data_IF_068270602631
#
_entry.id   IF_068270602631
#
_cell.length_a   1.000
_cell.length_b   1.000
_cell.length_c   1.000
_cell.angle_alpha   90.00
_cell.angle_beta   90.00
_cell.angle_gamma   90.00
#
_symmetry.space_group_name_H-M   'P 1'
#
loop_
_entity.id
_entity.type
_entity.pdbx_description
1 polymer ?
#
# COMPACT_ATOMS: atom_id res chain seq x y z
N UNK A 1 3.63 -4.52 -30.68
CA UNK A 1 4.97 -4.59 -29.45
C UNK A 1 5.18 -4.55 -28.46
N UNK A 2 4.82 -2.50 -27.87
CA UNK A 2 4.84 -2.40 -26.35
C UNK A 2 3.77 -3.33 -25.53
N UNK A 3 2.87 -3.79 -25.47
CA UNK A 3 1.67 -4.89 -25.19
C UNK A 3 2.14 -6.12 -24.86
N UNK A 4 3.12 -6.58 -25.62
CA UNK A 4 3.79 -7.69 -25.43
C UNK A 4 4.97 -7.65 -24.57
N UNK A 5 5.61 -6.62 -24.47
CA UNK A 5 6.59 -6.60 -23.17
C UNK A 5 6.41 -6.15 -22.38
N UNK A 6 4.98 -5.36 -21.74
CA UNK A 6 4.82 -4.71 -20.28
C UNK A 6 3.87 -6.49 -19.90
N UNK A 7 3.36 -7.53 -20.95
CA UNK A 7 3.07 -8.97 -20.26
C UNK A 7 4.22 -9.83 -19.82
N UNK A 8 5.16 -9.35 -20.38
CA UNK A 8 6.35 -10.36 -19.80
C UNK A 8 7.32 -9.96 -18.93
N UNK A 9 7.27 -8.35 -19.12
CA UNK A 9 8.11 -8.46 -17.57
C UNK A 9 7.04 -8.49 -15.95
N UNK A 10 5.74 -8.92 -15.69
CA UNK A 10 4.78 -9.07 -14.99
C UNK A 10 5.01 -10.74 -14.48
N UNK A 11 5.88 -11.36 -15.10
CA UNK A 11 5.76 -12.56 -14.65
C UNK A 11 7.34 -12.71 -14.01
N UNK A 12 8.19 -12.56 -13.91
CA UNK A 12 9.47 -12.48 -13.25
C UNK A 12 9.12 -12.10 -11.69
N UNK A 13 8.09 -11.72 -11.36
CA UNK A 13 8.11 -10.48 -10.18
C UNK A 13 6.89 -11.03 -9.31
N UNK A 14 6.11 -12.09 -9.17
CA UNK A 14 5.09 -12.72 -8.54
C UNK A 14 5.77 -13.47 -7.72
N UNK A 15 5.51 -13.17 -6.57
CA UNK A 15 5.79 -14.12 -5.15
C UNK A 15 5.56 -15.23 -5.06
N UNK A 16 3.76 -15.46 -5.94
CA UNK A 16 3.55 -16.84 -6.28
C UNK A 16 1.86 -16.66 -6.99
N UNK A 17 1.00 -17.57 -7.19
CA UNK A 17 -0.37 -16.98 -7.42
C UNK A 17 -1.15 -16.84 -6.55
N UNK A 18 -2.07 -15.70 -6.77
CA UNK A 18 -2.57 -15.38 -5.50
C UNK A 18 -3.54 -16.47 -5.09
N UNK A 19 -3.67 -17.36 -5.38
CA UNK A 19 -4.94 -18.49 -4.84
C UNK A 19 -3.71 -19.52 -3.58
N UNK A 20 -2.13 -19.36 -4.12
CA UNK A 20 -1.29 -20.00 -3.49
C UNK A 20 -1.20 -19.34 -1.88
N UNK A 21 -1.35 -18.09 -2.10
CA UNK A 21 -1.22 -17.09 -0.69
C UNK A 21 -1.62 -17.36 -0.25
N UNK A 22 -3.55 -16.98 -0.67
CA UNK A 22 -4.62 -17.15 0.30
C UNK A 22 -4.73 -18.14 1.08
N UNK A 23 -4.57 -19.63 0.30
CA UNK A 23 -4.24 -20.83 0.66
C UNK A 23 -3.44 -21.28 1.89
N UNK A 24 -2.05 -20.64 1.77
CA UNK A 24 -1.28 -20.36 3.00
C UNK A 24 -1.65 -19.25 4.42
N UNK A 25 -2.30 -18.45 4.02
CA UNK A 25 -3.05 -17.43 5.13
C UNK A 25 -4.05 -18.04 5.71
N UNK A 26 -4.76 -19.26 5.17
CA UNK A 26 -5.72 -19.74 6.13
C UNK A 26 -4.66 -20.94 7.28
N UNK A 27 -3.13 -21.07 7.27
CA UNK A 27 -2.17 -21.47 8.60
C UNK A 27 -1.34 -20.25 8.49
N UNK A 28 -1.88 -19.78 9.80
CA UNK A 28 -1.79 -18.55 10.45
C UNK A 28 -0.42 -18.43 10.74
N UNK A 29 0.01 -19.83 11.11
CA UNK A 29 1.25 -20.02 11.98
C UNK A 29 2.58 -20.92 10.77
N UNK A 30 2.20 -20.55 9.69
CA UNK A 30 3.16 -21.17 8.52
C UNK A 30 2.79 -19.89 7.66
N UNK A 31 1.92 -18.98 7.48
CA UNK A 31 2.10 -17.77 6.74
C UNK A 31 3.04 -16.89 6.66
N UNK A 32 3.20 -16.36 8.42
CA UNK A 32 3.95 -15.30 8.75
C UNK A 32 5.16 -16.22 8.55
N UNK A 33 5.75 -17.37 8.31
CA UNK A 33 7.19 -17.64 7.93
C UNK A 33 7.21 -17.80 6.97
N UNK A 34 6.57 -18.24 5.68
CA UNK A 34 5.81 -18.03 4.31
C UNK A 34 6.27 -16.95 3.76
N UNK A 35 6.00 -15.76 4.17
CA UNK A 35 5.59 -14.56 3.97
C UNK A 35 7.19 -13.66 3.78
N UNK A 36 7.86 -14.32 5.10
CA UNK A 36 9.03 -13.18 5.71
C UNK A 36 9.68 -13.91 4.63
N UNK A 37 9.91 -15.68 4.63
CA UNK A 37 11.10 -15.94 3.80
C UNK A 37 11.37 -15.64 2.12
N UNK A 38 9.52 -15.43 1.59
CA UNK A 38 9.75 -14.62 0.85
C UNK A 38 10.43 -13.23 0.27
N UNK A 39 9.95 -12.40 1.56
CA UNK A 39 10.46 -11.17 1.42
C UNK A 39 11.76 -11.45 1.33
N UNK A 40 12.59 -11.76 2.54
CA UNK A 40 13.85 -11.93 2.74
C UNK A 40 15.09 -12.77 1.60
N UNK A 41 14.16 -13.65 0.48
CA UNK A 41 14.36 -14.43 -0.49
C UNK A 41 14.54 -13.04 -1.84
N UNK A 42 13.23 -12.18 -1.86
CA UNK A 42 13.50 -10.78 -2.90
C UNK A 42 14.59 -10.15 -2.60
N UNK A 43 14.78 -9.85 -1.46
CA UNK A 43 15.57 -8.46 -1.08
C UNK A 43 16.88 -9.38 -1.72
N UNK A 44 17.58 -10.81 -1.25
CA UNK A 44 18.73 -11.19 -1.69
C UNK A 44 18.69 -11.24 -2.92
N UNK A 45 17.82 -11.39 -3.65
CA UNK A 45 17.99 -11.32 -5.62
C UNK A 45 17.82 -9.51 -5.66
N UNK A 46 17.16 -9.08 -5.29
CA UNK A 46 17.56 -7.35 -5.55
C UNK A 46 18.95 -6.62 -5.33
N UNK A 47 19.83 -7.36 -4.42
CA UNK A 47 20.72 -6.81 -3.64
C UNK A 47 22.20 -7.69 -4.57
N UNK A 48 21.25 -8.94 -5.17
CA UNK A 48 22.57 -9.30 -6.34
C UNK A 48 22.26 -8.60 -7.63
N UNK A 49 21.30 -7.83 -8.39
CA UNK A 49 20.42 -7.14 -9.01
C UNK A 49 21.10 -5.85 -8.94
N UNK A 50 21.47 -5.47 -7.98
CA UNK A 50 22.14 -4.14 -7.91
C UNK A 50 23.60 -4.30 -7.52
N UNK A 51 24.31 -5.58 -7.11
CA UNK A 51 25.75 -5.82 -7.52
C UNK A 51 26.25 -5.89 -9.10
N UNK A 52 25.27 -6.57 -9.84
CA UNK A 52 25.49 -6.55 -10.96
C UNK A 52 24.94 -5.27 -12.14
N UNK A 53 24.73 -4.12 -11.26
CA UNK A 53 25.05 -2.96 -11.83
C UNK A 53 23.35 -2.42 -12.37
N UNK A 54 22.59 -3.41 -12.00
CA UNK A 54 20.70 -2.80 -11.92
C UNK A 54 20.81 -1.51 -11.66
N UNK A 55 19.47 -0.49 -12.58
CA UNK A 55 19.53 0.77 -12.08
C UNK A 55 18.57 0.56 -10.90
N UNK A 56 19.17 1.34 -10.04
CA UNK A 56 18.43 1.21 -8.83
C UNK A 56 16.70 2.05 -8.75
N UNK A 57 16.63 2.82 -9.85
CA UNK A 57 14.83 2.78 -10.37
C UNK A 57 14.25 1.70 -10.73
N UNK A 58 15.03 0.66 -11.27
CA UNK A 58 14.21 -0.72 -11.28
C UNK A 58 14.39 -1.54 -10.29
N UNK A 59 15.32 -1.35 -9.29
CA UNK A 59 15.26 -2.20 -7.84
C UNK A 59 14.32 -1.39 -7.00
N UNK A 60 14.54 -0.39 -6.61
CA UNK A 60 13.39 -0.41 -6.09
C UNK A 60 11.78 -0.25 -6.14
N UNK A 61 11.09 0.04 -7.79
CA UNK A 61 9.90 -0.21 -8.17
C UNK A 61 9.60 -1.68 -8.16
N UNK A 62 10.30 -2.40 -8.07
CA UNK A 62 10.31 -4.23 -8.29
C UNK A 62 10.21 -4.49 -6.54
N UNK A 63 10.66 -3.54 -5.54
CA UNK A 63 10.21 -4.29 -4.47
C UNK A 63 9.03 -3.76 -4.24
N UNK A 64 8.60 -2.49 -4.57
CA UNK A 64 7.40 -1.84 -4.01
C UNK A 64 6.33 -2.79 -4.86
N UNK A 65 6.72 -3.99 -5.93
CA UNK A 65 5.81 -4.29 -6.47
C UNK A 65 5.82 -5.81 -5.55
N UNK A 66 6.57 -6.37 -5.38
CA UNK A 66 6.75 -7.70 -4.44
C UNK A 66 6.17 -7.54 -3.26
N UNK A 67 6.56 -6.48 -2.59
CA UNK A 67 5.69 -5.73 -0.81
C UNK A 67 4.01 -5.58 -1.69
N UNK A 68 3.65 -4.90 -2.48
CA UNK A 68 2.41 -4.49 -3.00
C UNK A 68 1.20 -6.32 -3.16
N UNK A 69 1.46 -7.21 -3.72
CA UNK A 69 1.45 -8.45 -3.41
C UNK A 69 1.17 -8.98 -2.85
N UNK A 70 1.89 -8.66 -1.43
CA UNK A 70 1.97 -9.27 0.13
C UNK A 70 1.01 -8.63 0.63
N UNK A 71 0.94 -6.86 0.43
CA UNK A 71 -0.32 -6.29 1.12
C UNK A 71 -1.54 -6.69 0.60
N UNK A 72 -1.89 -7.07 -0.81
CA UNK A 72 -3.01 -6.87 -1.30
C UNK A 72 -3.58 -8.89 -0.72
N UNK A 73 -2.46 -9.52 -0.60
CA UNK A 73 -3.25 -10.64 -0.11
C UNK A 73 -3.31 -10.79 1.01
N UNK A 74 -2.46 -10.12 1.73
CA UNK A 74 -2.85 -10.15 3.14
C UNK A 74 -4.37 -9.45 3.50
N UNK A 75 -4.47 -8.27 2.59
CA UNK A 75 -5.69 -7.35 3.08
C UNK A 75 -6.89 -8.00 2.75
N UNK A 76 -7.29 -8.41 1.20
CA UNK A 76 -7.95 -9.58 0.51
C UNK A 76 -8.42 -10.11 1.83
N UNK A 77 -7.57 -10.89 2.56
CA UNK A 77 -7.46 -12.28 3.70
C UNK A 77 -8.61 -11.66 4.50
N UNK A 78 -8.10 -10.68 5.17
CA UNK A 78 -8.31 -10.33 6.57
C UNK A 78 -9.34 -9.12 6.40
N UNK A 79 -9.94 -8.46 5.40
CA UNK A 79 -10.98 -7.73 5.41
C UNK A 79 -12.19 -8.45 4.44
N UNK A 80 -12.32 -10.10 4.29
CA UNK A 80 -13.45 -10.47 3.41
C UNK A 80 -14.61 -10.64 4.34
N UNK A 81 -15.59 -10.54 3.94
CA UNK A 81 -16.82 -10.11 4.38
C UNK A 81 -17.02 -8.81 4.87
N UNK A 82 -16.49 -7.81 4.68
CA UNK A 82 -17.01 -6.71 4.97
C UNK A 82 -18.12 -6.30 4.34
N UNK A 83 -18.71 -5.41 4.61
CA UNK A 83 -20.40 -5.02 3.52
C UNK A 83 -19.86 -3.71 3.57
N UNK A 84 -19.24 -2.72 3.81
CA UNK A 84 -18.80 -1.14 3.87
C UNK A 84 -17.39 -1.32 3.53
N UNK A 85 -16.88 -1.63 2.43
CA UNK A 85 -15.62 -2.17 2.06
C UNK A 85 -14.55 -0.75 1.98
N UNK A 86 -13.53 -0.66 3.03
CA UNK A 86 -12.48 0.45 2.86
C UNK A 86 -11.67 0.40 1.61
N UNK A 87 -11.45 1.16 1.86
CA UNK A 87 -10.85 1.72 0.36
C UNK A 87 -8.71 1.64 0.99
N UNK A 88 -7.77 0.61 1.26
CA UNK A 88 -6.44 0.56 0.83
C UNK A 88 -5.51 1.30 -0.47
N UNK A 89 -4.43 2.12 0.96
CA UNK A 89 -4.24 3.25 0.01
C UNK A 89 -2.50 3.16 0.49
N UNK A 90 -1.89 3.66 -0.67
CA UNK A 90 -0.23 4.00 -0.25
C UNK A 90 0.15 5.44 -0.42
N UNK A 91 0.87 5.39 0.45
CA UNK A 91 0.71 6.94 0.68
C UNK A 91 2.36 7.14 1.07
N UNK A 92 3.08 8.57 0.42
CA UNK A 92 4.55 9.25 0.56
C UNK A 92 5.22 8.40 -0.03
N UNK A 93 6.43 7.89 0.12
CA UNK A 93 7.31 7.00 -0.78
C UNK A 93 6.71 6.33 -1.40
N UNK A 94 6.23 5.29 -0.50
CA UNK A 94 5.70 3.86 -1.04
C UNK A 94 4.62 4.17 -2.16
N UNK A 95 3.49 5.50 -1.68
CA UNK A 95 2.24 6.01 -2.68
C UNK A 95 2.76 6.36 -4.18
N UNK A 96 4.03 6.63 -4.28
CA UNK A 96 5.30 6.74 -5.89
C UNK A 96 5.15 5.43 -6.28
N UNK A 97 5.10 3.93 -5.36
CA UNK A 97 5.68 2.74 -6.39
C UNK A 97 7.58 2.97 -6.16
N UNK A 98 7.42 3.06 -5.13
CA UNK A 98 8.91 3.17 -5.31
C UNK A 98 9.21 2.66 -3.29
N UNK A 99 10.07 1.72 -3.05
CA UNK A 99 10.35 1.12 -1.91
C UNK A 99 11.56 1.07 -1.52
N UNK A 100 12.44 1.45 -1.01
CA UNK A 100 13.92 1.53 -0.67
C UNK A 100 14.27 0.07 0.56
N UNK A 101 15.08 -0.86 0.09
CA UNK A 101 15.16 -1.54 1.35
C UNK A 101 15.08 -1.01 2.66
N UNK A 102 14.51 -1.65 3.66
CA UNK A 102 14.02 -1.35 5.24
C UNK A 102 13.47 0.40 4.95
N UNK A 103 13.44 0.28 4.43
CA UNK A 103 12.06 1.78 4.19
C UNK A 103 10.84 1.18 4.57
N UNK A 104 10.12 1.97 5.55
CA UNK A 104 8.84 2.31 6.03
C UNK A 104 7.76 1.82 4.78
N UNK A 105 6.82 0.99 4.80
CA UNK A 105 5.53 0.98 4.25
C UNK A 105 4.10 2.13 4.92
N UNK A 106 3.99 3.00 4.03
CA UNK A 106 3.34 4.00 4.77
C UNK A 106 1.85 3.86 3.95
N UNK A 107 1.34 3.11 4.47
CA UNK A 107 -0.52 3.05 4.34
C UNK A 107 -2.08 3.94 4.99
N UNK A 108 -2.57 4.07 4.09
CA UNK A 108 -4.05 4.38 4.66
C UNK A 108 -4.70 3.78 4.39
N UNK A 109 -5.43 3.33 5.50
CA UNK A 109 -7.16 2.54 5.15
C UNK A 109 -8.28 3.86 5.10
N UNK A 110 -8.84 3.61 4.23
CA UNK A 110 -10.30 5.48 3.55
C UNK A 110 -11.28 4.59 4.03
N UNK A 111 -11.97 5.23 5.20
CA UNK A 111 -13.37 5.05 5.07
C UNK A 111 -14.08 5.71 4.58
N UNK A 112 -15.74 5.53 4.37
CA UNK A 112 -16.57 5.86 3.91
C UNK A 112 -17.49 6.83 4.66
N UNK A 113 -17.52 6.42 5.85
CA UNK A 113 -17.47 7.48 7.49
C UNK A 113 -16.54 7.05 8.64
N UNK A 114 -16.26 7.82 9.83
CA UNK A 114 -15.53 7.67 10.46
C UNK A 114 -15.56 6.69 11.67
N UNK A 115 -16.90 5.86 11.34
CA UNK A 115 -16.92 4.32 12.14
C UNK A 115 -17.34 3.92 11.47
N UNK A 116 -16.98 2.51 10.99
CA UNK A 116 -17.71 1.27 10.22
C UNK A 116 -17.75 0.12 11.19
N UNK A 117 -18.55 -0.55 11.30
CA UNK A 117 -18.75 -1.16 12.16
C UNK A 117 -17.92 -2.57 11.66
N UNK A 118 -17.57 -2.99 12.75
CA UNK A 118 -16.30 -4.19 12.52
C UNK A 118 -15.32 -4.17 11.83
N UNK A 119 -14.82 -2.61 11.47
CA UNK A 119 -13.43 -2.42 11.08
C UNK A 119 -12.12 -2.89 11.55
N UNK A 120 -12.19 -2.47 12.78
CA UNK A 120 -11.32 -2.13 14.11
C UNK A 120 -10.36 -3.57 14.11
N UNK A 121 -11.23 -4.26 14.06
CA UNK A 121 -10.32 -5.98 14.24
C UNK A 121 -9.59 -6.37 13.30
N UNK A 122 -10.43 -6.17 12.19
CA UNK A 122 -10.02 -6.52 10.50
C UNK A 122 -8.43 -6.40 10.30
N UNK A 123 -8.63 -4.80 10.50
CA UNK A 123 -7.73 -3.73 10.11
C UNK A 123 -6.22 -3.75 11.40
N UNK A 124 -7.02 -3.78 12.58
CA UNK A 124 -5.37 -4.56 13.14
C UNK A 124 -4.83 -5.84 13.40
N UNK A 125 -5.50 -7.15 12.62
CA UNK A 125 -5.15 -8.15 12.37
C UNK A 125 -4.18 -8.54 11.39
N UNK A 126 -4.08 -7.42 10.39
CA UNK A 126 -4.16 -7.07 8.67
C UNK A 126 -2.39 -6.47 8.97
N UNK A 127 -2.86 -4.99 10.11
CA UNK A 127 -1.29 -4.09 10.49
C UNK A 127 -0.67 -5.72 11.55
N UNK A 128 -0.72 -6.39 12.65
CA UNK A 128 -0.09 -7.10 13.08
C UNK A 128 0.37 -8.12 12.40
N UNK A 129 -0.36 -8.93 11.34
CA UNK A 129 0.52 -9.33 10.29
C UNK A 129 1.83 -9.04 9.64
N UNK A 130 1.60 -8.25 9.14
CA UNK A 130 2.68 -6.97 8.12
C UNK A 130 3.91 -7.06 9.22
N UNK A 131 3.83 -6.55 10.46
CA UNK A 131 4.81 -6.62 11.23
C UNK A 131 5.50 -7.59 11.48
N UNK A 132 4.39 -8.79 11.99
CA UNK A 132 5.37 -10.07 12.03
C UNK A 132 5.83 -10.64 10.97
N UNK A 133 5.63 -10.48 9.88
CA UNK A 133 6.24 -10.89 8.59
C UNK A 133 7.33 -9.72 8.35
N UNK A 134 7.93 -9.20 9.46
CA UNK A 134 8.95 -8.06 9.13
C UNK A 134 9.08 -6.58 7.95
N UNK A 135 8.09 -6.65 7.93
CA UNK A 135 7.70 -4.90 7.51
C UNK A 135 7.11 -4.02 8.61
N UNK A 136 7.92 -2.75 8.05
CA UNK A 136 7.61 -1.59 8.68
C UNK A 136 7.10 -1.06 8.56
N UNK A 137 5.74 -0.79 9.08
CA UNK A 137 4.65 0.16 8.73
C UNK A 137 4.20 1.22 9.27
N UNK A 138 3.85 1.97 9.04
CA UNK A 138 3.30 3.47 8.88
C UNK A 138 1.95 3.27 8.34
N UNK A 139 0.98 3.53 9.51
CA UNK A 139 -0.57 4.02 8.80
C UNK A 139 -1.64 4.96 9.53
N UNK A 140 -2.25 4.86 8.54
CA UNK A 140 -3.52 5.64 8.91
C UNK A 140 -4.94 5.34 8.78
N UNK A 141 -6.26 5.97 9.31
CA UNK A 141 -7.44 5.45 9.04
C UNK A 141 -8.38 6.79 9.57
N UNK A 142 -8.65 6.94 7.87
CA UNK A 142 -9.39 8.57 8.03
C UNK A 142 -10.72 8.60 6.76
N UNK A 143 -11.43 9.19 7.11
CA UNK A 143 -12.47 9.16 5.92
C UNK A 143 -11.20 10.61 4.99
N UNK A 144 -12.32 10.39 3.81
CA UNK A 144 -11.93 11.81 2.69
C UNK A 144 -12.18 13.28 3.53
N UNK A 145 -13.24 13.21 4.22
CA UNK A 145 -13.14 14.81 5.09
C UNK A 145 -12.37 14.68 6.51
N UNK A 146 -11.91 14.14 6.92
CA UNK A 146 -10.66 14.26 7.62
C UNK A 146 -9.34 14.35 6.86
N UNK A 147 -9.24 13.55 5.77
CA UNK A 147 -8.44 14.15 5.04
C UNK A 147 -7.96 15.20 4.38
N UNK A 148 -8.83 16.13 4.27
CA UNK A 148 -9.18 17.21 3.85
C UNK A 148 -9.11 18.52 5.32
N UNK A 149 -9.40 18.18 6.37
CA UNK A 149 -9.27 18.81 7.34
C UNK A 149 -7.77 18.45 7.66
N UNK A 150 -7.09 18.01 8.04
CA UNK A 150 -5.91 17.50 8.81
C UNK A 150 -4.68 18.29 7.46
N UNK A 151 -5.04 17.86 6.13
CA UNK A 151 -4.19 18.43 5.16
C UNK A 151 -4.08 20.32 4.95
N UNK A 152 -5.58 20.91 5.57
CA UNK A 152 -5.79 22.35 6.03
C UNK A 152 -4.68 22.78 6.74
N UNK A 153 -4.43 21.94 8.03
CA UNK A 153 -3.60 22.14 9.22
C UNK A 153 -1.95 21.75 8.75
N UNK A 154 -1.70 20.97 8.26
CA UNK A 154 -0.69 20.47 7.45
C UNK A 154 -0.20 20.54 6.27
N UNK A 155 0.80 20.84 5.47
CA UNK A 155 1.41 20.95 4.65
C UNK A 155 2.00 19.56 4.08
N UNK A 156 2.40 18.62 5.76
CA UNK A 156 3.43 17.50 5.02
C UNK A 156 2.28 16.60 4.61
N UNK A 157 1.21 16.67 5.62
CA UNK A 157 0.12 15.70 5.34
C UNK A 157 -0.77 15.91 3.75
N UNK A 158 -0.59 16.71 3.16
CA UNK A 158 -1.16 17.24 1.81
C UNK A 158 -0.76 16.94 1.00
N UNK A 159 0.95 16.78 1.22
CA UNK A 159 2.28 16.50 0.16
C UNK A 159 2.12 14.85 0.55
N UNK A 160 2.04 14.92 1.42
CA UNK A 160 2.22 13.08 1.06
C UNK A 160 0.86 12.74 0.50
N UNK A 161 -0.69 13.20 0.66
CA UNK A 161 -1.72 12.21 0.04
C UNK A 161 -1.57 12.89 -1.29
N UNK A 162 -0.62 13.96 -2.54
CA UNK A 162 -0.42 14.28 -3.01
C UNK A 162 0.74 12.72 -4.21
N UNK A 163 1.03 12.10 -3.48
CA UNK A 163 1.80 10.88 -3.60
C UNK A 163 0.51 9.65 -3.84
N UNK A 164 -0.77 9.73 -3.35
CA UNK A 164 -1.48 8.95 -2.75
C UNK A 164 -1.53 7.69 -4.07
N UNK A 165 -2.05 6.24 -3.54
CA UNK A 165 -1.68 5.55 -5.18
C UNK A 165 -2.98 4.43 -4.38
N UNK A 166 -3.99 4.22 -5.07
CA UNK A 166 -4.75 2.98 -4.59
C UNK A 166 -4.32 1.78 -4.92
N UNK A 167 -4.35 0.73 -3.62
CA UNK A 167 -3.89 -0.13 -3.54
C UNK A 167 -5.11 -1.08 -3.85
N UNK A 168 -6.16 -0.66 -3.35
CA UNK A 168 -7.48 -1.72 -2.95
C UNK A 168 -8.59 -1.07 -2.44
N UNK A 169 -9.99 -1.53 -2.65
CA UNK A 169 -11.02 -1.32 -2.44
C UNK A 169 -12.09 -0.14 -3.13
N UNK A 170 -12.57 0.42 -2.95
CA UNK A 170 -13.64 1.51 -3.75
C UNK A 170 -13.03 2.53 -4.50
N UNK A 171 -12.81 2.93 -5.94
CA UNK A 171 -11.79 4.11 -6.18
C UNK A 171 -12.81 5.73 -5.90
N UNK A 172 -14.32 5.43 -5.84
CA UNK A 172 -15.00 6.24 -4.92
C UNK A 172 -14.47 7.27 -4.20
N UNK A 173 -14.25 6.18 -2.89
CA UNK A 173 -13.21 6.82 -1.68
C UNK A 173 -12.09 7.55 -2.06
N UNK A 174 -11.23 7.15 -2.87
CA UNK A 174 -10.17 7.69 -3.29
C UNK A 174 -10.23 8.77 -4.32
N UNK A 175 -10.99 9.10 -5.11
CA UNK A 175 -11.66 10.03 -6.14
C UNK A 175 -11.94 10.90 -5.00
N UNK A 176 -13.06 10.48 -4.38
CA UNK A 176 -13.54 11.56 -3.56
C UNK A 176 -12.15 12.63 -2.25
N UNK A 177 -11.64 11.83 -2.00
CA UNK A 177 -10.52 12.28 -0.79
C UNK A 177 -9.66 13.48 -2.44
N UNK A 178 -9.16 13.14 -2.96
CA UNK A 178 -8.60 13.94 -4.20
C UNK A 178 -9.11 14.90 -4.36
N UNK A 179 -10.69 14.90 -4.39
CA UNK A 179 -11.15 16.04 -4.59
C UNK A 179 -11.36 16.91 -3.47
N UNK A 180 -11.38 16.27 -2.11
CA UNK A 180 -11.46 17.10 -1.23
C UNK A 180 -9.74 17.62 -0.93
N UNK A 181 -9.00 17.09 -1.23
CA UNK A 181 -7.96 17.55 -0.75
C UNK A 181 -6.81 18.38 -2.13
N UNK A 182 -7.72 18.67 -3.05
CA UNK A 182 -7.37 19.38 -4.06
C UNK A 182 -6.84 20.31 -3.94
N UNK A 183 -5.58 21.42 -4.10
CA UNK A 183 -5.26 22.63 -3.96
C UNK A 183 -6.48 23.92 -3.94
N UNK A 184 -7.33 23.88 -4.62
CA UNK A 184 -8.56 24.58 -4.79
C UNK A 184 -9.39 24.17 -3.57
N UNK A 185 -9.29 23.61 -3.02
CA UNK A 185 -10.11 23.70 -2.01
C UNK A 185 -9.69 23.18 -0.56
N UNK A 186 -8.67 23.08 -0.37
CA UNK A 186 -7.69 23.21 0.25
C UNK A 186 -7.55 24.49 0.80
N UNK A 187 -6.96 25.54 -0.27
CA UNK A 187 -6.16 26.99 -0.24
C UNK A 187 -6.82 27.56 -1.11
N UNK A 188 -6.84 28.87 -0.56
CA UNK A 188 -7.63 30.08 -1.42
C UNK A 188 -5.91 30.49 -1.18
N UNK A 189 -5.97 30.33 -3.28
CA UNK A 189 -4.95 31.24 -3.34
C UNK A 189 -4.32 32.21 -3.55
N UNK A 190 -5.27 33.17 -2.82
CA UNK A 190 -5.43 34.89 -2.48
C UNK A 190 -4.55 35.13 -0.89
N UNK A 191 -4.18 33.73 -0.24
CA UNK A 191 -4.07 33.86 1.06
C UNK A 191 -2.20 33.37 0.76
N UNK A 192 -1.90 33.16 0.03
CA UNK A 192 -0.29 32.76 -0.11
C UNK A 192 0.40 34.05 -0.95
N UNK A 193 -0.01 34.79 -0.91
CA UNK A 193 0.19 36.11 -1.76
C UNK A 193 0.28 36.99 -0.46
#
# INVERSE_FOLDING_TARGET
>A
MAQARMKQTSRHHALADRAVLREVLNDQNNAVQFFRNALEKANRNLAKRFHNNESIESLVRDLALIVDEVILSAWEYFTTGIDDQPALVAVGGYGRGELHPYSDVDLMVLLSQSRIADIDEPVSRFLAFLWDIGLEVGHSVRTPEECATESSNDVTILTTLMEARLLSGPAILFDAMHKKTSKENIWDSAAFF
#
